data_IF_678421589878
#
_entry.id   IF_678421589878
#
_cell.length_a   1.000
_cell.length_b   1.000
_cell.length_c   1.000
_cell.angle_alpha   90.00
_cell.angle_beta   90.00
_cell.angle_gamma   90.00
#
_symmetry.space_group_name_H-M   'P 1'
#
loop_
_entity.id
_entity.type
_entity.pdbx_description
1 polymer ?
#
# COMPACT_ATOMS: atom_id res chain seq x y z
N UNK A 1 55.96 -54.03 -13.59
CA UNK A 1 54.96 -53.13 -14.40
C UNK A 1 53.82 -54.37 -13.41
N UNK A 2 53.70 -53.38 -12.08
CA UNK A 2 52.80 -54.21 -11.06
C UNK A 2 52.14 -52.85 -10.36
N UNK A 3 51.78 -51.43 -11.19
CA UNK A 3 51.35 -50.39 -9.97
C UNK A 3 50.39 -49.60 -11.07
N UNK A 4 49.95 -50.46 -11.98
CA UNK A 4 49.11 -49.56 -12.83
C UNK A 4 47.42 -49.94 -12.88
N UNK A 5 46.96 -50.87 -11.70
CA UNK A 5 45.71 -51.32 -11.56
C UNK A 5 44.95 -51.13 -10.23
N UNK A 6 45.69 -50.13 -9.53
CA UNK A 6 44.81 -49.32 -8.25
C UNK A 6 44.41 -48.22 -8.66
N UNK A 7 44.22 -47.40 -9.20
CA UNK A 7 43.78 -45.91 -9.37
C UNK A 7 42.39 -45.94 -10.07
N UNK A 8 42.55 -46.62 -10.74
CA UNK A 8 41.11 -47.16 -11.87
C UNK A 8 39.74 -46.88 -10.69
N UNK A 9 39.91 -48.04 -9.03
CA UNK A 9 38.70 -48.01 -8.40
C UNK A 9 38.51 -46.96 -7.60
N UNK A 10 39.40 -45.61 -7.31
CA UNK A 10 39.33 -45.00 -6.48
C UNK A 10 38.43 -43.51 -7.21
N UNK A 11 38.20 -43.16 -8.49
CA UNK A 11 37.74 -42.67 -9.57
C UNK A 11 36.17 -42.68 -9.78
N UNK A 12 35.18 -43.48 -8.60
CA UNK A 12 33.65 -43.72 -9.06
C UNK A 12 33.06 -43.37 -8.16
N UNK A 13 33.41 -42.66 -6.71
CA UNK A 13 32.77 -42.17 -5.50
C UNK A 13 33.04 -41.04 -5.55
N UNK A 14 32.67 -40.02 -6.47
CA UNK A 14 32.66 -38.81 -6.32
C UNK A 14 31.24 -38.46 -7.49
N UNK A 15 29.69 -38.68 -7.12
CA UNK A 15 28.89 -38.54 -7.33
C UNK A 15 27.39 -38.09 -6.18
N UNK A 16 27.21 -36.62 -5.71
CA UNK A 16 26.20 -36.32 -5.38
C UNK A 16 26.84 -35.63 -4.31
N UNK A 17 27.38 -34.21 -5.12
CA UNK A 17 27.23 -32.48 -4.60
C UNK A 17 26.18 -31.71 -5.30
N UNK A 18 24.61 -32.27 -4.33
CA UNK A 18 23.74 -31.66 -4.70
C UNK A 18 23.71 -30.06 -5.23
N UNK A 19 24.09 -29.08 -6.09
CA UNK A 19 24.07 -28.08 -5.78
C UNK A 19 22.51 -27.71 -4.88
N UNK A 20 22.25 -26.66 -3.70
CA UNK A 20 21.54 -26.50 -3.23
C UNK A 20 20.85 -25.37 -4.17
N UNK A 21 19.25 -25.97 -4.26
CA UNK A 21 18.46 -25.30 -5.30
C UNK A 21 18.64 -23.95 -4.90
N UNK A 22 18.99 -23.21 -5.95
CA UNK A 22 19.15 -21.30 -5.57
C UNK A 22 17.59 -21.15 -5.20
N UNK A 23 17.49 -21.17 -3.77
CA UNK A 23 15.91 -20.16 -3.39
C UNK A 23 15.84 -19.13 -4.16
N UNK A 24 14.55 -18.87 -4.73
CA UNK A 24 14.44 -17.77 -6.10
C UNK A 24 14.59 -16.79 -4.73
N UNK A 25 15.52 -15.67 -4.70
CA UNK A 25 15.75 -14.84 -3.54
C UNK A 25 14.33 -14.15 -4.09
N UNK A 26 13.94 -13.85 -3.21
CA UNK A 26 12.51 -13.07 -3.30
C UNK A 26 12.58 -11.28 -3.45
N UNK A 27 12.41 -10.78 -4.41
CA UNK A 27 12.71 -9.96 -5.08
C UNK A 27 12.75 -8.70 -3.80
N UNK A 28 13.89 -8.12 -3.48
CA UNK A 28 13.35 -7.26 -1.79
C UNK A 28 12.73 -6.21 -2.48
N UNK A 29 11.78 -5.60 -1.31
CA UNK A 29 11.02 -4.16 -1.40
C UNK A 29 11.63 -3.45 -2.58
N UNK A 30 10.77 -2.37 -3.45
CA UNK A 30 12.05 -1.34 -4.13
C UNK A 30 11.85 -0.71 -2.86
N UNK A 31 13.42 0.14 -2.77
CA UNK A 31 13.71 0.89 -1.14
C UNK A 31 12.49 1.73 -1.76
N UNK A 32 12.54 2.78 -1.11
CA UNK A 32 11.43 4.03 -0.91
C UNK A 32 12.31 4.73 -1.56
N UNK A 33 13.07 5.08 -2.55
CA UNK A 33 14.18 6.27 -3.35
C UNK A 33 13.85 5.85 -4.27
N UNK A 34 13.27 4.83 -5.12
CA UNK A 34 13.23 4.21 -6.48
C UNK A 34 11.93 4.73 -7.22
N UNK A 35 10.75 4.50 -6.20
CA UNK A 35 9.25 4.83 -6.80
C UNK A 35 9.35 6.07 -7.59
N UNK A 36 8.76 6.03 -8.71
CA UNK A 36 8.00 6.83 -9.71
C UNK A 36 6.48 7.90 -8.69
N UNK A 37 7.07 9.00 -8.54
CA UNK A 37 5.90 9.54 -7.76
C UNK A 37 4.98 10.59 -8.35
N UNK A 38 5.52 10.96 -9.53
CA UNK A 38 4.97 11.98 -10.57
C UNK A 38 3.92 11.72 -11.14
N UNK A 39 3.36 9.97 -11.25
CA UNK A 39 1.64 9.41 -11.99
C UNK A 39 1.37 9.04 -10.53
N UNK A 40 0.04 9.29 -10.14
CA UNK A 40 -0.83 8.53 -9.12
C UNK A 40 -2.11 7.99 -10.04
N UNK A 41 -2.36 6.72 -9.83
CA UNK A 41 -2.03 5.79 -8.77
C UNK A 41 -0.60 5.55 -8.47
N UNK A 42 -0.01 5.23 -7.94
CA UNK A 42 1.28 4.43 -7.67
C UNK A 42 1.51 2.87 -8.17
N UNK A 43 1.48 2.35 -9.11
CA UNK A 43 1.78 1.10 -9.60
C UNK A 43 2.26 0.23 -8.68
N UNK A 44 1.60 -0.89 -8.19
CA UNK A 44 1.86 -2.00 -7.60
C UNK A 44 3.22 -2.81 -8.40
N UNK A 45 4.18 -3.28 -8.03
CA UNK A 45 4.08 -4.99 -8.75
C UNK A 45 3.85 -5.55 -8.43
N UNK A 46 3.95 -6.52 -9.49
CA UNK A 46 3.39 -7.89 -9.50
C UNK A 46 3.99 -8.71 -8.82
N UNK A 47 3.10 -9.41 -8.23
CA UNK A 47 3.13 -10.23 -6.65
C UNK A 47 3.78 -11.51 -7.14
N UNK A 48 4.70 -12.37 -6.91
CA UNK A 48 5.29 -13.74 -7.40
C UNK A 48 4.29 -14.51 -7.04
N UNK A 49 3.84 -15.86 -8.38
CA UNK A 49 3.63 -16.67 -8.30
C UNK A 49 4.25 -17.83 -7.71
N UNK A 50 3.78 -18.97 -6.73
CA UNK A 50 3.51 -19.86 -5.88
C UNK A 50 3.05 -21.02 -6.71
N UNK A 51 3.86 -22.36 -6.45
CA UNK A 51 3.45 -22.96 -6.65
C UNK A 51 3.21 -24.15 -5.81
N UNK A 52 2.96 -23.97 -4.85
CA UNK A 52 2.90 -24.76 -3.48
C UNK A 52 1.35 -24.51 -3.13
N UNK A 53 0.50 -26.04 -3.38
CA UNK A 53 -0.35 -25.81 -2.97
C UNK A 53 -0.98 -25.61 -1.21
N UNK A 54 0.08 -25.87 -0.75
CA UNK A 54 -0.51 -26.32 0.74
C UNK A 54 -0.27 -24.39 1.68
N UNK A 55 -1.04 -23.87 2.30
CA UNK A 55 -0.86 -22.44 2.72
C UNK A 55 0.16 -22.77 4.19
N UNK A 56 -0.15 -23.70 4.19
CA UNK A 56 1.05 -24.03 5.78
C UNK A 56 2.25 -23.94 5.24
N UNK A 57 2.55 -24.42 4.28
CA UNK A 57 4.42 -24.64 4.06
C UNK A 57 4.80 -23.21 2.86
N UNK A 58 3.69 -22.34 2.54
CA UNK A 58 3.85 -21.19 1.69
C UNK A 58 4.21 -20.05 2.84
N UNK A 59 5.54 -19.58 1.95
CA UNK A 59 5.82 -17.69 2.48
C UNK A 59 5.09 -16.78 2.40
N UNK A 60 4.60 -15.99 3.03
CA UNK A 60 3.72 -15.16 2.41
C UNK A 60 4.82 -14.13 1.51
N UNK A 61 4.11 -13.10 0.27
CA UNK A 61 5.00 -12.26 -0.10
C UNK A 61 5.46 -11.24 0.75
N UNK A 62 6.35 -10.26 0.62
CA UNK A 62 6.70 -9.21 1.40
C UNK A 62 5.38 -8.06 1.01
N UNK A 63 5.11 -7.61 1.85
CA UNK A 63 3.76 -6.38 1.30
C UNK A 63 4.86 -5.17 0.94
N UNK A 64 4.15 -4.55 -0.21
CA UNK A 64 4.06 -3.58 -0.99
C UNK A 64 4.06 -2.22 0.32
N UNK A 65 5.00 -1.82 0.23
CA UNK A 65 4.61 -0.66 1.52
C UNK A 65 5.59 0.83 0.65
N UNK A 66 4.56 2.02 0.70
CA UNK A 66 4.91 2.99 0.49
C UNK A 66 5.25 3.97 1.42
N UNK A 67 6.49 4.35 1.84
CA UNK A 67 7.09 5.14 2.91
C UNK A 67 7.36 6.82 2.12
N UNK A 68 7.15 7.56 2.80
CA UNK A 68 7.53 8.89 2.78
C UNK A 68 8.73 9.12 2.71
N UNK A 69 9.44 9.85 1.70
CA UNK A 69 10.68 10.05 1.56
C UNK A 69 10.98 10.84 2.70
N UNK A 70 12.21 10.64 3.00
CA UNK A 70 13.19 11.32 4.47
C UNK A 70 12.65 12.99 3.58
N UNK A 71 12.48 13.67 4.70
CA UNK A 71 12.52 15.11 4.88
C UNK A 71 10.61 15.78 4.61
N UNK A 72 9.74 14.30 4.15
CA UNK A 72 8.42 14.83 4.23
C UNK A 72 7.54 15.75 5.02
N UNK A 73 6.99 16.31 4.69
CA UNK A 73 6.22 16.88 5.94
C UNK A 73 4.96 16.13 5.88
N UNK A 74 4.55 15.70 7.48
CA UNK A 74 3.86 15.61 7.80
C UNK A 74 1.92 15.81 7.89
N UNK A 75 1.16 15.39 6.88
CA UNK A 75 -0.09 15.62 6.45
C UNK A 75 -1.28 14.86 7.67
N UNK A 76 -1.84 15.83 8.34
CA UNK A 76 -2.53 14.96 9.26
C UNK A 76 -4.54 15.57 8.23
N UNK A 77 -5.09 14.14 8.25
CA UNK A 77 -6.02 14.75 7.72
C UNK A 77 -7.21 14.51 8.80
N UNK A 78 -8.06 15.69 8.96
CA UNK A 78 -9.11 15.38 10.61
C UNK A 78 -10.65 15.62 9.97
N UNK A 79 -11.76 14.35 9.43
CA UNK A 79 -12.30 14.38 8.78
C UNK A 79 -13.19 14.11 10.20
N UNK A 80 -14.54 15.16 10.25
CA UNK A 80 -15.51 15.14 11.37
C UNK A 80 -16.83 14.78 10.50
N UNK A 81 -17.52 13.51 11.04
CA UNK A 81 -18.72 13.61 10.54
C UNK A 81 -19.94 14.09 10.81
N UNK A 82 -21.18 14.22 9.56
CA UNK A 82 -22.35 14.96 10.10
C UNK A 82 -22.43 16.36 10.57
N UNK A 83 -20.89 17.20 10.76
CA UNK A 83 -21.01 18.39 10.78
C UNK A 83 -21.21 19.60 9.72
N UNK A 84 -22.34 20.39 10.22
CA UNK A 84 -23.06 21.17 9.26
C UNK A 84 -22.06 22.24 9.09
N UNK A 85 -21.98 23.09 8.24
CA UNK A 85 -21.35 24.52 7.64
C UNK A 85 -21.54 25.62 8.91
N UNK A 86 -22.80 25.64 9.23
CA UNK A 86 -23.13 27.03 10.37
C UNK A 86 -22.88 26.41 11.60
N UNK A 87 -22.51 25.31 12.28
CA UNK A 87 -22.10 24.88 13.51
C UNK A 87 -21.43 25.34 14.41
N UNK A 88 -20.07 25.76 13.71
CA UNK A 88 -18.85 25.95 14.47
C UNK A 88 -18.99 27.76 14.24
N UNK A 89 -18.18 28.25 15.56
CA UNK A 89 -17.89 29.41 16.17
C UNK A 89 -17.62 29.88 14.76
N UNK A 90 -17.00 29.46 13.82
CA UNK A 90 -15.35 29.85 13.10
C UNK A 90 -16.51 30.66 11.67
N UNK A 91 -17.25 30.00 11.79
CA UNK A 91 -18.35 30.11 10.51
C UNK A 91 -19.76 31.05 11.09
N UNK A 92 -19.40 31.40 12.21
CA UNK A 92 -20.63 32.39 12.91
C UNK A 92 -22.13 31.28 13.48
N UNK A 93 -21.86 30.21 13.58
CA UNK A 93 -22.55 28.92 14.10
C UNK A 93 -22.65 29.34 15.72
N UNK A 94 -23.98 28.82 16.52
CA UNK A 94 -24.17 29.01 18.01
C UNK A 94 -22.90 28.25 19.13
N UNK A 95 -22.05 27.44 18.32
CA UNK A 95 -20.96 26.52 18.87
C UNK A 95 -19.97 26.65 19.28
N UNK A 96 -19.08 27.13 20.51
CA UNK A 96 -17.90 27.87 20.17
C UNK A 96 -17.21 26.20 20.44
N UNK A 97 -16.15 26.75 19.62
CA UNK A 97 -15.35 25.71 19.04
C UNK A 97 -14.16 26.53 18.80
N UNK A 98 -13.11 26.74 20.10
CA UNK A 98 -11.79 27.68 20.59
C UNK A 98 -11.03 26.52 19.81
N UNK A 99 -10.58 25.40 19.74
CA UNK A 99 -9.51 24.52 18.91
C UNK A 99 -9.50 24.68 17.16
N UNK A 100 -10.94 24.84 16.78
CA UNK A 100 -11.01 25.21 15.61
C UNK A 100 -10.84 26.37 14.97
N UNK A 101 -11.28 27.13 15.67
CA UNK A 101 -11.03 28.47 15.96
C UNK A 101 -9.64 29.39 16.14
N UNK A 102 -8.53 28.72 16.61
CA UNK A 102 -7.62 28.76 16.07
C UNK A 102 -6.62 27.94 15.22
N UNK A 103 -7.04 27.03 14.82
CA UNK A 103 -7.09 26.67 13.64
C UNK A 103 -6.90 27.59 12.20
N UNK A 104 -8.22 27.79 12.28
CA UNK A 104 -8.81 28.75 11.16
C UNK A 104 -8.08 30.06 11.07
N UNK A 105 -7.50 30.64 12.12
CA UNK A 105 -6.77 32.14 12.16
C UNK A 105 -5.53 31.84 12.09
N UNK A 106 -4.85 30.38 12.32
CA UNK A 106 -3.57 29.94 12.17
C UNK A 106 -3.22 29.94 10.65
N UNK A 107 -4.10 29.43 9.89
CA UNK A 107 -4.72 29.18 8.62
C UNK A 107 -4.91 29.50 7.79
N UNK A 108 -5.76 28.68 6.21
CA UNK A 108 -6.86 29.34 5.63
C UNK A 108 -8.25 28.18 5.93
N UNK A 109 -9.13 28.81 5.88
CA UNK A 109 -10.64 28.38 6.10
C UNK A 109 -11.35 28.97 4.56
N UNK A 110 -12.30 27.65 4.68
CA UNK A 110 -12.57 27.75 2.75
C UNK A 110 -14.43 27.51 2.63
N UNK A 111 -15.07 29.16 2.32
CA UNK A 111 -16.73 29.38 2.45
C UNK A 111 -17.19 28.49 1.38
N UNK A 112 -16.61 28.07 0.19
CA UNK A 112 -17.18 26.96 -0.56
C UNK A 112 -16.68 25.89 -0.97
N UNK A 113 -16.50 25.38 0.34
CA UNK A 113 -16.52 23.83 0.46
C UNK A 113 -17.35 22.59 0.32
N UNK A 114 -17.46 21.76 -0.56
CA UNK A 114 -18.57 20.84 -0.95
C UNK A 114 -17.95 19.20 -0.58
N UNK A 115 -18.81 18.89 0.11
CA UNK A 115 -19.01 17.27 0.49
C UNK A 115 -20.32 16.48 -0.72
N UNK A 116 -20.31 15.47 -0.86
CA UNK A 116 -21.36 14.61 -1.43
C UNK A 116 -22.68 14.83 -0.10
N UNK A 117 -23.80 14.22 0.04
CA UNK A 117 -25.12 14.21 0.52
C UNK A 117 -24.67 13.31 1.87
N UNK A 118 -23.87 11.92 1.26
CA UNK A 118 -24.03 11.13 1.94
C UNK A 118 -22.50 10.71 2.27
N UNK A 119 -22.41 10.23 3.81
CA UNK A 119 -20.97 9.52 4.64
C UNK A 119 -19.67 8.58 3.30
N UNK A 120 -20.37 7.91 2.44
CA UNK A 120 -19.92 6.70 2.13
C UNK A 120 -19.50 7.54 0.86
N UNK A 121 -19.91 8.01 -0.54
CA UNK A 121 -19.57 8.96 -1.15
C UNK A 121 -18.37 9.68 -0.92
N UNK A 122 -18.65 10.80 0.11
CA UNK A 122 -17.89 11.60 0.83
C UNK A 122 -16.09 11.04 1.00
N UNK A 123 -16.24 10.05 1.93
CA UNK A 123 -15.07 9.50 2.45
C UNK A 123 -14.43 8.70 1.03
N UNK A 124 -14.97 8.12 -0.04
CA UNK A 124 -14.95 7.96 -1.03
C UNK A 124 -14.13 8.46 -2.09
N UNK A 125 -14.34 9.62 -2.30
CA UNK A 125 -14.25 10.79 -2.94
C UNK A 125 -12.91 11.61 -2.47
N UNK A 126 -12.63 11.72 -1.06
CA UNK A 126 -11.45 12.01 -0.08
C UNK A 126 -10.16 10.98 -0.51
N UNK A 127 -10.49 9.42 0.09
CA UNK A 127 -9.78 8.87 -0.19
C UNK A 127 -8.93 8.48 -1.59
N UNK A 128 -9.68 8.51 -2.58
CA UNK A 128 -9.41 8.65 -4.28
C UNK A 128 -9.04 9.98 -5.31
N UNK A 129 -9.64 10.93 -4.96
CA UNK A 129 -9.78 11.99 -5.52
C UNK A 129 -10.37 12.10 -6.57
N UNK A 130 -11.53 10.96 -6.91
CA UNK A 130 -12.26 10.65 -8.06
C UNK A 130 -13.84 11.34 -7.08
N UNK A 131 -15.20 12.02 -8.17
CA UNK A 131 -16.05 12.02 -7.81
C UNK A 131 -17.13 10.56 -8.28
N UNK A 132 -17.56 9.90 -7.08
CA UNK A 132 -18.11 8.89 -7.74
C UNK A 132 -19.10 8.97 -8.45
N UNK A 133 -19.14 8.50 -9.86
CA UNK A 133 -20.08 7.95 -10.90
C UNK A 133 -20.79 7.09 -10.52
N UNK A 134 -21.73 6.66 -11.13
CA UNK A 134 -23.12 6.08 -10.72
C UNK A 134 -22.66 4.20 -11.05
N UNK A 135 -21.97 4.15 -11.89
CA UNK A 135 -21.51 2.81 -12.41
C UNK A 135 -20.36 2.27 -11.79
N UNK A 136 -19.75 3.05 -11.07
CA UNK A 136 -18.49 2.32 -10.23
C UNK A 136 -18.99 1.30 -8.97
N UNK A 137 -19.87 1.41 -8.57
CA UNK A 137 -20.51 1.37 -6.97
C UNK A 137 -21.14 -0.69 -6.92
N UNK A 138 -21.61 -0.96 -8.54
CA UNK A 138 -22.30 -1.78 -8.37
C UNK A 138 -21.70 -3.27 -8.83
N UNK A 139 -20.32 -2.86 -9.88
CA UNK A 139 -19.26 -4.30 -10.07
C UNK A 139 -18.67 -4.48 -9.01
N UNK A 140 -18.39 -4.19 -7.70
CA UNK A 140 -17.42 -4.36 -6.92
C UNK A 140 -17.90 -5.11 -5.69
N UNK A 141 -19.17 -5.00 -5.38
CA UNK A 141 -20.12 -5.61 -4.48
C UNK A 141 -20.29 -7.24 -5.00
N UNK A 142 -20.33 -7.40 -6.30
CA UNK A 142 -21.14 -8.43 -6.77
C UNK A 142 -20.06 -9.85 -7.56
N UNK A 143 -18.44 -9.34 -6.84
CA UNK A 143 -17.52 -10.19 -7.50
C UNK A 143 -16.96 -10.68 -6.26
N UNK A 144 -17.43 -11.08 -4.88
CA UNK A 144 -16.93 -11.89 -3.92
C UNK A 144 -18.49 -12.97 -3.92
N UNK A 145 -18.61 -14.12 -4.69
CA UNK A 145 -18.83 -15.19 -4.79
C UNK A 145 -17.87 -16.21 -4.69
#
# INVERSE_FOLDING_TARGET
MKHQILVVAALLLISCDRPAATEPEAAAPPKPSELDRRVLPLIEPEPPVYTELDVRDAVPPPRFEVKAPGGAPNVVVVLVDDLGFAGTSTFGGPIGTPTFDQLANAGLHYNNFHTTAVCSPTRAALKSGRFRVPSFATERCDTAS
#
